data_IF_218284767811
#
_entry.id   IF_218284767811
#
_cell.length_a   1.000
_cell.length_b   1.000
_cell.length_c   1.000
_cell.angle_alpha   90.00
_cell.angle_beta   90.00
_cell.angle_gamma   90.00
#
_symmetry.space_group_name_H-M   'P 1'
#
loop_
_entity.id
_entity.type
_entity.pdbx_description
1 polymer ?
#
# COMPACT_ATOMS: atom_id res chain seq x y z
N UNK A 1 -13.64 8.39 -11.42
CA UNK A 1 -13.00 9.85 -11.16
C UNK A 1 -11.61 9.45 -10.19
N UNK A 2 -10.51 9.29 -10.92
CA UNK A 2 -9.24 9.03 -10.35
C UNK A 2 -8.43 10.06 -10.13
N UNK A 3 -8.37 11.12 -10.25
CA UNK A 3 -7.56 12.07 -10.38
C UNK A 3 -6.92 13.13 -9.50
N UNK A 4 -7.62 12.50 -8.43
CA UNK A 4 -7.58 13.29 -6.64
C UNK A 4 -7.07 12.66 -5.97
N UNK A 5 -7.08 10.63 -6.32
CA UNK A 5 -6.59 10.20 -5.60
C UNK A 5 -5.33 10.01 -5.05
N UNK A 6 -4.89 9.89 -3.81
CA UNK A 6 -3.66 9.55 -3.63
C UNK A 6 -2.36 8.62 -4.00
N UNK A 7 -1.33 8.70 -4.40
CA UNK A 7 -0.51 6.89 -4.57
C UNK A 7 0.20 6.79 -3.34
N UNK A 8 0.13 5.58 -2.51
CA UNK A 8 1.08 4.97 -1.67
C UNK A 8 2.08 3.81 -2.08
N UNK A 9 2.73 3.92 -1.18
CA UNK A 9 3.53 2.47 -1.42
C UNK A 9 2.96 1.13 -0.03
N UNK A 10 2.90 0.33 -1.20
CA UNK A 10 2.24 -0.77 -0.29
C UNK A 10 4.18 -1.65 -0.79
N UNK A 11 3.68 -2.45 0.97
CA UNK A 11 4.97 -3.73 1.27
C UNK A 11 4.23 -5.28 0.85
N UNK A 12 4.06 -5.72 -0.57
CA UNK A 12 3.46 -6.36 -1.64
C UNK A 12 3.76 -8.32 -0.44
N UNK A 13 5.44 -8.25 0.51
CA UNK A 13 5.43 -9.57 1.29
C UNK A 13 4.74 -9.44 2.69
N UNK A 14 4.18 -8.07 3.25
CA UNK A 14 3.32 -7.95 4.29
C UNK A 14 4.79 -7.49 5.09
N UNK A 15 5.76 -7.60 4.95
CA UNK A 15 7.05 -7.24 6.03
C UNK A 15 7.58 -5.33 5.85
N UNK A 16 6.66 -4.53 6.37
CA UNK A 16 7.01 -3.16 6.38
C UNK A 16 8.27 -3.04 6.96
N UNK A 17 9.48 -3.89 7.70
CA UNK A 17 10.53 -3.92 8.31
C UNK A 17 11.75 -3.66 7.76
N UNK A 18 11.64 -3.90 6.26
CA UNK A 18 12.64 -4.98 5.22
C UNK A 18 13.10 -3.79 4.44
N UNK A 19 12.29 -2.79 4.37
CA UNK A 19 12.44 -1.39 3.18
C UNK A 19 13.00 -1.88 1.75
N UNK A 20 12.98 -2.70 1.59
CA UNK A 20 13.06 -3.46 0.53
C UNK A 20 12.69 -1.94 -0.95
N UNK A 21 13.32 -1.73 -1.93
CA UNK A 21 12.47 -0.99 -3.12
C UNK A 21 12.22 -2.20 -4.01
N UNK A 22 12.52 -2.98 -4.21
CA UNK A 22 11.79 -4.43 -5.32
C UNK A 22 10.78 -4.84 -4.63
N UNK A 23 10.26 -4.50 -3.22
CA UNK A 23 9.56 -4.98 -2.59
C UNK A 23 8.13 -4.03 -2.01
N UNK A 24 7.69 -2.89 -3.16
CA UNK A 24 7.19 -1.52 -2.93
C UNK A 24 6.25 -1.60 -4.11
N UNK A 25 5.26 -1.55 -3.79
CA UNK A 25 3.90 -1.40 -5.20
C UNK A 25 3.22 0.26 -4.85
N UNK A 26 3.20 0.87 -6.09
CA UNK A 26 2.98 2.17 -6.27
C UNK A 26 1.04 1.74 -6.51
N UNK A 27 0.25 1.87 -5.49
CA UNK A 27 -1.49 1.65 -5.78
C UNK A 27 -1.80 2.74 -4.92
N UNK A 28 -2.95 2.92 -5.17
CA UNK A 28 -4.00 4.51 -5.00
C UNK A 28 -4.42 4.04 -3.16
N UNK A 29 -4.70 5.00 -2.79
CA UNK A 29 -4.93 5.40 -1.12
C UNK A 29 -6.26 4.16 -0.98
N UNK A 30 -7.48 4.11 -1.85
CA UNK A 30 -8.83 3.11 -1.63
C UNK A 30 -7.94 1.95 -2.17
N UNK A 31 -7.35 1.38 -2.87
CA UNK A 31 -6.91 -0.13 -2.85
C UNK A 31 -5.65 -0.50 -1.66
N UNK A 32 -5.07 0.53 -1.54
CA UNK A 32 -4.44 0.33 0.15
C UNK A 32 -5.15 -0.16 1.02
N UNK A 33 -6.05 0.78 1.17
CA UNK A 33 -7.04 0.60 2.20
C UNK A 33 -7.80 -0.65 2.16
N UNK A 34 -7.91 -1.10 0.86
CA UNK A 34 -8.82 -2.56 1.10
C UNK A 34 -7.87 -3.49 1.72
N UNK A 35 -7.02 -3.16 0.60
CA UNK A 35 -5.84 -4.82 1.23
C UNK A 35 -5.62 -4.44 2.50
N UNK A 36 -5.77 -3.75 3.26
CA UNK A 36 -5.36 -3.54 4.95
C UNK A 36 -6.93 -3.74 5.80
N UNK A 37 -7.92 -3.23 5.33
CA UNK A 37 -9.41 -3.94 5.83
C UNK A 37 -9.82 -4.97 6.55
N UNK A 38 -8.39 -5.73 6.49
CA UNK A 38 -8.91 -7.01 7.23
C UNK A 38 -8.19 -7.18 8.46
N UNK A 39 -6.83 -6.28 8.68
CA UNK A 39 -5.85 -6.19 10.09
C UNK A 39 -5.17 -4.47 9.65
N UNK A 40 -5.77 -3.58 10.42
CA UNK A 40 -5.15 -2.32 10.64
C UNK A 40 -4.01 -1.74 11.21
N UNK A 41 -3.33 -2.56 10.11
CA UNK A 41 -1.64 -1.84 9.93
C UNK A 41 -1.05 -1.61 9.34
N UNK A 42 -0.90 -0.66 8.56
CA UNK A 42 -0.13 0.00 8.15
C UNK A 42 1.82 -0.15 8.29
#
# INVERSE_FOLDING_TARGET
>A
MLSDEKVHLHHIDGNHKNGKPKNLLAIHESCHDYIHMSKSAS
#
